data_IF_748591345071
#
_entry.id   IF_748591345071
#
_cell.length_a   1.000
_cell.length_b   1.000
_cell.length_c   1.000
_cell.angle_alpha   90.00
_cell.angle_beta   90.00
_cell.angle_gamma   90.00
#
_symmetry.space_group_name_H-M   'P 1'
#
loop_
_entity.id
_entity.type
_entity.pdbx_description
1 polymer ?
#
# COMPACT_ATOMS: atom_id res chain seq x y z
N UNK A 1 18.89 7.50 20.79
CA UNK A 1 19.85 6.67 19.91
C UNK A 1 18.99 5.88 18.96
N UNK A 2 19.36 6.18 17.28
CA UNK A 2 18.24 5.75 16.57
C UNK A 2 19.17 4.12 16.01
N UNK A 3 18.18 3.28 16.14
CA UNK A 3 18.58 2.06 15.53
C UNK A 3 18.35 1.80 13.79
N UNK A 4 19.16 2.48 13.22
CA UNK A 4 18.45 2.21 11.96
C UNK A 4 19.62 1.59 11.20
N UNK A 5 19.68 0.26 10.67
CA UNK A 5 20.23 -0.90 10.06
C UNK A 5 19.59 -1.89 9.10
N UNK A 6 18.26 -0.86 8.82
CA UNK A 6 17.40 -1.56 7.99
C UNK A 6 17.41 -1.57 6.21
N UNK A 7 18.57 -0.70 5.58
CA UNK A 7 19.23 -0.46 4.72
C UNK A 7 19.86 -1.28 3.97
N UNK A 8 19.49 -2.96 4.35
CA UNK A 8 20.50 -3.61 3.60
C UNK A 8 20.01 -3.90 2.24
N UNK A 9 20.33 -3.30 0.84
CA UNK A 9 20.07 -3.51 -0.12
C UNK A 9 21.02 -5.16 -0.24
N UNK A 10 20.14 -6.01 -0.74
CA UNK A 10 20.76 -7.74 -0.85
C UNK A 10 21.95 -8.12 -1.21
N UNK A 11 22.85 -8.00 -0.15
CA UNK A 11 23.85 -9.03 -0.40
C UNK A 11 24.22 -10.09 -1.11
N UNK A 12 25.19 -9.76 -2.04
CA UNK A 12 25.56 -11.22 -3.02
C UNK A 12 26.43 -11.68 -1.49
N UNK A 13 27.21 -12.68 -1.43
CA UNK A 13 28.17 -13.25 -0.92
C UNK A 13 29.50 -13.49 -1.71
N UNK A 14 30.53 -13.05 -0.75
CA UNK A 14 32.29 -13.19 -1.27
C UNK A 14 33.12 -12.22 -0.55
N UNK A 15 33.72 -13.50 0.14
CA UNK A 15 35.15 -13.35 0.77
C UNK A 15 35.42 -11.99 1.57
N UNK A 16 35.94 -12.58 2.49
CA UNK A 16 36.97 -11.77 3.54
C UNK A 16 38.52 -11.00 3.29
N UNK A 17 38.28 -9.97 3.94
CA UNK A 17 39.54 -9.52 3.72
C UNK A 17 39.70 -8.09 4.74
N UNK A 18 40.18 -7.98 5.71
CA UNK A 18 40.14 -7.00 6.80
C UNK A 18 41.17 -6.26 6.09
N UNK A 19 41.68 -5.31 5.76
CA UNK A 19 42.62 -3.86 5.76
C UNK A 19 41.80 -2.42 5.51
N UNK A 20 42.24 -1.23 6.21
CA UNK A 20 42.37 -0.42 6.16
C UNK A 20 41.67 0.54 4.77
N UNK A 21 40.09 0.57 4.69
CA UNK A 21 39.45 1.17 3.83
C UNK A 21 38.91 2.92 4.50
N UNK A 22 39.70 3.25 5.60
CA UNK A 22 39.04 5.00 5.73
C UNK A 22 40.33 6.19 5.60
N UNK A 23 41.02 5.62 4.38
CA UNK A 23 42.27 6.63 4.07
C UNK A 23 41.39 7.31 2.89
N UNK A 24 40.48 7.09 2.09
CA UNK A 24 40.48 8.04 0.66
C UNK A 24 39.64 9.17 0.80
N UNK A 25 39.05 8.84 1.18
CA UNK A 25 37.85 10.34 1.35
C UNK A 25 39.01 11.83 2.40
N UNK A 26 39.67 11.25 3.54
CA UNK A 26 40.08 12.80 3.99
C UNK A 26 41.51 13.09 3.07
N UNK A 27 41.97 12.47 2.04
CA UNK A 27 42.82 12.92 1.44
C UNK A 27 42.84 14.10 -0.10
N UNK A 28 41.62 13.80 -0.36
CA UNK A 28 41.00 14.57 -1.36
C UNK A 28 40.75 15.55 -1.20
N UNK A 29 40.07 15.78 0.18
CA UNK A 29 39.68 17.00 0.84
C UNK A 29 40.75 17.97 1.42
N UNK A 30 41.76 17.12 1.44
CA UNK A 30 43.28 18.10 2.12
C UNK A 30 43.69 18.69 1.12
N UNK A 31 43.72 18.21 0.03
CA UNK A 31 44.40 18.27 -0.97
C UNK A 31 43.64 19.50 -1.94
N UNK A 32 42.62 19.63 -2.09
CA UNK A 32 41.61 20.71 -2.49
C UNK A 32 41.92 22.18 -1.43
N UNK A 33 42.10 21.95 -0.26
CA UNK A 33 42.08 23.12 0.54
C UNK A 33 43.37 23.66 0.21
N UNK A 34 44.36 22.72 0.35
CA UNK A 34 45.80 23.67 -0.55
C UNK A 34 45.69 24.05 -1.87
N UNK A 35 44.76 23.86 -2.57
CA UNK A 35 44.43 24.44 -3.87
C UNK A 35 43.94 25.68 -4.21
N UNK A 36 43.10 26.05 -2.70
CA UNK A 36 42.55 27.47 -2.59
C UNK A 36 40.98 26.95 -3.59
N UNK A 37 40.20 25.83 -3.84
CA UNK A 37 39.32 25.67 -4.57
C UNK A 37 37.88 25.46 -3.68
N UNK A 38 37.88 26.53 -3.22
CA UNK A 38 36.59 27.00 -2.43
C UNK A 38 35.72 26.07 -2.93
N UNK A 39 35.48 26.07 -4.40
CA UNK A 39 34.69 25.37 -5.18
C UNK A 39 34.11 23.32 -5.20
N UNK A 40 35.34 22.83 -4.55
CA UNK A 40 35.21 21.58 -4.84
C UNK A 40 34.40 21.11 -3.91
N UNK A 41 34.68 21.26 -2.45
CA UNK A 41 33.56 20.97 -1.47
C UNK A 41 32.00 20.85 -1.42
N UNK A 42 31.14 21.65 -2.46
CA UNK A 42 29.98 21.71 -2.24
C UNK A 42 29.67 20.74 -3.27
N UNK A 43 30.23 20.49 -4.40
CA UNK A 43 29.68 19.35 -5.49
C UNK A 43 29.82 17.83 -4.66
N UNK A 44 30.98 17.62 -4.45
CA UNK A 44 31.11 16.38 -3.21
C UNK A 44 29.69 15.99 -2.24
N UNK A 45 29.86 17.21 -1.34
CA UNK A 45 28.53 16.81 -0.45
C UNK A 45 27.12 16.57 -1.01
N UNK A 46 26.81 17.09 -2.59
CA UNK A 46 25.94 16.78 -2.94
C UNK A 46 25.55 14.94 -3.26
N UNK A 47 26.69 14.41 -3.36
CA UNK A 47 26.40 13.03 -3.16
C UNK A 47 26.67 12.19 -2.15
N UNK A 48 26.66 12.78 -1.02
CA UNK A 48 26.46 12.80 0.36
C UNK A 48 25.42 12.57 0.73
N UNK A 49 24.84 11.40 2.19
CA UNK A 49 23.68 11.08 2.48
C UNK A 49 23.15 11.77 3.22
N UNK A 50 22.24 11.86 4.14
CA UNK A 50 22.26 13.49 5.22
C UNK A 50 23.34 13.26 6.54
N UNK A 51 23.47 11.46 6.42
CA UNK A 51 24.22 11.35 7.74
C UNK A 51 25.45 12.02 7.83
N UNK A 52 26.14 11.62 6.41
CA UNK A 52 27.65 11.88 5.98
C UNK A 52 27.19 13.66 5.94
N UNK A 53 26.55 13.97 5.00
CA UNK A 53 26.51 15.55 5.47
C UNK A 53 26.69 16.56 6.66
N UNK A 54 25.69 15.77 7.71
CA UNK A 54 26.49 16.28 9.06
C UNK A 54 27.69 15.88 9.52
N UNK A 55 28.11 14.57 9.36
CA UNK A 55 29.35 14.19 10.15
C UNK A 55 30.52 15.38 9.13
N UNK A 56 30.57 15.03 8.05
CA UNK A 56 31.27 16.58 7.50
C UNK A 56 30.76 17.81 8.12
N UNK A 57 30.06 18.13 7.86
CA UNK A 57 29.76 19.45 8.98
C UNK A 57 30.65 19.73 10.39
N UNK A 58 30.57 18.05 11.12
CA UNK A 58 31.77 18.28 12.46
C UNK A 58 32.80 18.16 12.46
N UNK A 59 33.50 17.67 10.83
CA UNK A 59 35.03 18.17 10.53
C UNK A 59 35.62 18.83 11.07
N UNK A 60 34.86 20.48 10.50
CA UNK A 60 35.87 21.59 10.42
C UNK A 60 35.11 22.78 9.80
N UNK A 61 35.32 24.26 10.71
CA UNK A 61 34.33 24.67 10.21
C UNK A 61 33.63 25.25 8.81
N UNK A 62 34.93 25.20 8.05
CA UNK A 62 34.16 25.31 6.34
C UNK A 62 33.03 24.27 6.09
N UNK A 63 33.67 23.10 6.08
CA UNK A 63 32.40 21.89 5.73
C UNK A 63 31.49 22.19 7.11
N UNK A 64 31.37 22.36 8.04
CA UNK A 64 29.84 23.18 8.54
C UNK A 64 29.34 24.29 8.03
N UNK A 65 29.97 25.14 7.29
CA UNK A 65 28.83 25.99 6.74
C UNK A 65 28.54 25.44 5.19
N UNK A 66 29.26 24.40 4.53
CA UNK A 66 28.77 23.77 3.47
C UNK A 66 28.27 22.93 3.95
N UNK A 67 28.03 22.09 4.94
CA UNK A 67 27.08 20.88 5.23
C UNK A 67 25.87 21.72 6.02
N UNK A 68 26.07 23.18 6.09
CA UNK A 68 24.47 24.28 6.60
C UNK A 68 24.24 24.34 5.25
N UNK A 69 24.44 24.60 3.95
CA UNK A 69 24.05 25.29 2.81
C UNK A 69 22.75 24.91 2.25
N UNK A 70 21.81 25.48 2.13
CA UNK A 70 20.32 25.49 1.36
C UNK A 70 20.46 24.41 0.11
N UNK A 71 21.28 24.45 -0.50
CA UNK A 71 21.72 23.89 -2.14
C UNK A 71 21.62 22.72 -2.09
N UNK A 72 23.00 22.05 -0.65
CA UNK A 72 23.16 20.30 -0.29
C UNK A 72 22.18 19.66 -0.08
N UNK A 73 21.28 20.56 0.87
CA UNK A 73 19.97 19.99 1.88
C UNK A 73 19.14 19.55 0.55
N UNK A 74 18.94 21.13 -0.04
CA UNK A 74 17.84 20.61 -1.48
C UNK A 74 18.23 19.42 -1.78
N UNK A 75 18.95 19.45 -2.78
CA UNK A 75 20.02 17.90 -3.35
C UNK A 75 19.83 16.49 -3.02
N UNK A 76 19.55 16.83 -1.08
CA UNK A 76 19.80 15.51 -0.41
C UNK A 76 18.19 15.48 -0.04
N UNK A 77 17.15 16.47 -0.76
CA UNK A 77 15.82 15.89 0.23
C UNK A 77 15.48 15.60 -1.35
N UNK A 78 15.64 16.35 -2.77
CA UNK A 78 15.09 15.98 -4.14
C UNK A 78 14.68 14.37 -4.22
N UNK A 79 16.64 14.13 -3.77
CA UNK A 79 17.08 12.60 -4.20
C UNK A 79 16.08 11.40 -2.99
N UNK A 80 15.57 12.15 -1.92
CA UNK A 80 15.10 11.39 -0.98
C UNK A 80 13.68 11.31 -0.98
N UNK A 81 13.24 12.75 -2.06
CA UNK A 81 11.90 12.45 -2.46
C UNK A 81 11.42 11.88 -3.82
N UNK A 82 12.59 11.18 -4.87
CA UNK A 82 12.70 10.68 -5.79
C UNK A 82 12.00 9.27 -5.80
N UNK A 83 10.86 9.06 -6.53
CA UNK A 83 10.01 7.79 -6.47
C UNK A 83 9.18 7.61 -5.75
N UNK A 84 8.75 8.81 -4.71
CA UNK A 84 8.11 8.27 -3.29
C UNK A 84 6.41 9.09 -3.51
N UNK A 85 6.27 8.30 -3.22
CA UNK A 85 4.19 8.41 -3.67
C UNK A 85 3.44 9.45 -3.07
N UNK A 86 4.15 9.85 -1.35
CA UNK A 86 3.50 11.00 -1.08
C UNK A 86 4.46 11.34 -0.20
N UNK A 87 4.66 12.95 -0.54
CA UNK A 87 5.29 13.77 0.84
C UNK A 87 4.12 14.76 0.88
N UNK A 88 4.48 15.02 2.30
CA UNK A 88 3.01 16.31 2.58
C UNK A 88 3.77 17.22 2.75
N UNK A 89 2.17 18.14 2.01
CA UNK A 89 2.57 19.60 1.58
C UNK A 89 2.94 20.65 2.30
N UNK A 90 3.37 20.15 3.72
CA UNK A 90 3.78 20.78 5.01
C UNK A 90 5.27 20.67 4.70
N UNK A 91 5.99 19.53 4.42
CA UNK A 91 7.20 19.17 4.39
C UNK A 91 8.04 19.77 3.20
N UNK A 92 7.04 19.91 1.92
CA UNK A 92 7.17 21.17 0.82
C UNK A 92 7.06 22.28 1.08
N UNK A 93 6.52 22.88 1.60
CA UNK A 93 7.08 24.35 2.18
C UNK A 93 7.95 24.71 2.86
N UNK A 94 8.37 23.71 3.92
CA UNK A 94 9.88 24.25 4.91
C UNK A 94 10.75 24.16 4.17
N UNK A 95 12.28 24.68 4.92
CA UNK A 95 13.78 24.52 4.10
C UNK A 95 14.02 23.32 4.18
N UNK A 96 15.22 23.19 3.16
CA UNK A 96 15.28 22.16 2.57
C UNK A 96 15.41 20.69 3.89
N UNK A 97 16.80 21.04 4.96
CA UNK A 97 16.88 20.24 5.38
C UNK A 97 15.92 19.72 6.64
N UNK A 98 14.81 21.12 7.12
CA UNK A 98 13.47 20.54 7.97
C UNK A 98 12.33 19.46 7.13
N UNK A 99 12.19 20.11 6.01
CA UNK A 99 11.54 19.11 5.10
C UNK A 99 11.95 17.82 5.07
N UNK A 100 13.61 17.92 4.99
CA UNK A 100 13.74 16.18 4.47
C UNK A 100 13.56 15.72 6.13
N UNK A 101 13.88 16.26 6.93
CA UNK A 101 13.94 15.40 8.45
C UNK A 101 12.36 15.24 8.32
N UNK A 102 11.36 16.12 8.14
CA UNK A 102 9.94 15.71 8.31
C UNK A 102 9.61 14.83 7.99
N UNK A 103 9.93 14.88 6.57
CA UNK A 103 9.52 13.43 5.74
C UNK A 103 9.60 12.51 6.05
N UNK A 104 10.99 12.28 6.81
CA UNK A 104 11.27 11.03 7.08
C UNK A 104 10.69 10.80 8.18
N UNK A 105 10.17 11.61 9.43
CA UNK A 105 9.56 11.25 10.25
C UNK A 105 7.40 10.77 10.20
N UNK A 106 7.05 11.74 8.91
CA UNK A 106 6.22 10.83 8.48
C UNK A 106 6.06 9.70 7.59
N UNK A 107 7.26 9.37 6.97
CA UNK A 107 6.95 8.14 6.39
C UNK A 107 7.40 6.85 7.07
N UNK A 108 7.21 7.37 8.82
CA UNK A 108 7.25 6.25 9.63
C UNK A 108 5.51 6.08 10.44
N UNK A 109 4.81 7.08 9.63
CA UNK A 109 3.52 7.35 10.20
C UNK A 109 2.67 5.87 9.63
N UNK A 110 1.11 5.72 10.84
CA UNK A 110 0.66 4.62 10.60
C UNK A 110 -1.02 4.41 10.43
N UNK A 111 -1.34 6.60 10.12
CA UNK A 111 -2.44 6.66 9.92
C UNK A 111 -2.75 7.76 8.85
N UNK A 112 -3.78 8.00 8.12
CA UNK A 112 -3.90 8.94 7.22
C UNK A 112 -5.18 9.59 7.50
N UNK A 113 -5.17 11.60 6.82
CA UNK A 113 -7.00 11.99 7.29
C UNK A 113 -7.67 11.58 5.61
N UNK A 114 -8.53 11.92 5.88
CA UNK A 114 -10.09 11.76 5.00
C UNK A 114 -9.43 12.71 3.66
N UNK A 115 -8.59 14.01 3.59
CA UNK A 115 -8.23 14.44 2.62
C UNK A 115 -7.22 13.57 1.75
N UNK A 116 -5.96 12.89 2.62
CA UNK A 116 -5.15 12.30 2.16
C UNK A 116 -5.75 10.83 1.36
N UNK A 117 -6.43 10.17 2.35
CA UNK A 117 -7.46 9.34 1.53
C UNK A 117 -8.48 9.26 0.34
N UNK A 118 -9.39 10.60 0.25
CA UNK A 118 -9.62 11.00 -1.15
C UNK A 118 -8.84 11.62 -2.19
N UNK A 119 -7.61 11.82 -1.89
CA UNK A 119 -6.81 12.71 -2.39
C UNK A 119 -6.02 10.96 -3.92
N UNK A 120 -6.31 9.79 -3.26
CA UNK A 120 -5.58 9.18 -4.00
C UNK A 120 -6.44 7.77 -4.99
N UNK A 121 -6.16 7.24 -5.95
CA UNK A 121 -6.41 6.51 -6.69
C UNK A 121 -6.01 4.74 -5.92
N UNK A 122 -6.88 4.51 -5.39
CA UNK A 122 -6.26 3.24 -5.23
C UNK A 122 -6.51 2.21 -6.00
N UNK A 123 -5.58 1.20 -5.63
CA UNK A 123 -5.61 -0.25 -6.03
C UNK A 123 -5.72 -1.65 -5.63
N UNK A 124 -6.89 -2.68 -5.80
CA UNK A 124 -7.32 -3.39 -4.81
C UNK A 124 -7.31 -5.02 -5.22
N UNK A 125 -6.64 -5.69 -3.79
CA UNK A 125 -6.97 -7.09 -4.40
C UNK A 125 -7.02 -7.76 -3.40
N UNK A 126 -7.66 -9.09 -3.37
CA UNK A 126 -7.78 -10.33 -2.16
C UNK A 126 -6.16 -10.70 -1.66
N UNK A 127 -6.26 -11.25 -0.52
CA UNK A 127 -5.47 -11.84 -0.35
C UNK A 127 -5.81 -13.89 -0.32
N UNK A 128 -4.75 -14.65 -0.19
CA UNK A 128 -5.06 -16.20 -0.32
C UNK A 128 -5.98 -16.04 1.01
N UNK A 129 -6.32 -15.77 2.23
CA UNK A 129 -6.81 -16.21 2.66
C UNK A 129 -8.39 -15.90 2.72
N UNK A 130 -8.72 -15.10 1.81
CA UNK A 130 -10.18 -14.64 1.39
C UNK A 130 -11.04 -16.13 1.08
N UNK A 131 -9.78 -17.05 0.51
CA UNK A 131 -10.40 -17.98 -0.39
C UNK A 131 -10.29 -18.28 -1.97
N UNK A 132 -10.31 -19.52 -2.67
CA UNK A 132 -9.79 -19.62 -3.82
C UNK A 132 -11.04 -19.01 -4.46
N UNK A 133 -12.52 -19.16 -4.00
CA UNK A 133 -13.74 -18.60 -5.07
C UNK A 133 -13.18 -16.85 -5.61
N UNK A 134 -12.45 -16.03 -4.66
CA UNK A 134 -12.15 -14.69 -4.34
C UNK A 134 -10.76 -14.66 -5.56
N UNK A 135 -10.09 -15.12 -5.10
CA UNK A 135 -8.74 -15.30 -5.70
C UNK A 135 -8.32 -15.70 -6.84
N UNK A 136 -9.23 -16.62 -7.60
CA UNK A 136 -9.24 -17.28 -8.83
C UNK A 136 -9.80 -15.82 -9.78
N UNK A 137 -10.67 -14.94 -9.21
CA UNK A 137 -11.36 -13.99 -9.92
C UNK A 137 -10.90 -12.72 -10.18
N UNK A 138 -10.40 -12.49 -9.34
CA UNK A 138 -9.11 -11.60 -8.26
C UNK A 138 -7.80 -11.24 -10.10
N UNK A 139 -8.52 -9.66 -10.52
CA UNK A 139 -7.20 -9.84 -11.83
C UNK A 139 -5.60 -9.65 -11.40
N UNK A 140 -5.41 -9.49 -9.96
CA UNK A 140 -3.90 -9.45 -9.69
C UNK A 140 -2.98 -10.86 -10.03
N UNK A 141 -4.05 -11.68 -8.84
CA UNK A 141 -3.59 -13.04 -8.98
C UNK A 141 -3.32 -13.81 -10.24
N UNK A 142 -4.12 -13.64 -11.25
CA UNK A 142 -4.03 -14.11 -12.77
C UNK A 142 -2.74 -12.90 -13.08
N UNK A 143 -2.20 -12.12 -12.54
CA UNK A 143 -1.16 -11.01 -13.32
C UNK A 143 -1.60 -10.68 -14.18
N UNK A 144 -2.91 -9.56 -14.12
CA UNK A 144 -3.36 -8.57 -15.01
C UNK A 144 -3.51 -7.79 -13.93
N UNK A 145 -3.65 -6.39 -14.31
CA UNK A 145 -3.85 -5.14 -13.58
C UNK A 145 -4.81 -5.04 -12.61
N UNK A 146 -4.49 -4.76 -10.88
CA UNK A 146 -5.25 -4.67 -10.53
C UNK A 146 -6.59 -3.85 -10.43
N UNK A 147 -7.85 -3.82 -9.74
CA UNK A 147 -8.85 -2.85 -10.58
C UNK A 147 -8.58 -1.49 -9.66
N UNK A 148 -9.15 -0.35 -10.21
CA UNK A 148 -8.80 0.55 -9.28
C UNK A 148 -10.10 1.02 -8.28
N UNK A 149 -10.25 1.75 -7.24
CA UNK A 149 -11.04 2.23 -6.24
C UNK A 149 -11.15 3.94 -6.11
N UNK A 150 -11.79 4.34 -6.05
CA UNK A 150 -11.83 6.35 -5.29
C UNK A 150 -12.55 6.01 -4.04
N UNK A 151 -11.63 6.32 -3.07
CA UNK A 151 -13.01 6.69 -2.16
C UNK A 151 -13.01 8.27 -2.23
N UNK A 152 -14.65 8.73 -2.00
CA UNK A 152 -14.92 10.19 -1.73
C UNK A 152 -15.04 10.55 -1.02
N UNK A 153 -15.23 12.10 -0.71
CA UNK A 153 -15.90 12.93 0.48
C UNK A 153 -16.65 13.00 1.04
N UNK A 154 -17.70 12.71 0.15
CA UNK A 154 -19.07 11.85 1.07
C UNK A 154 -18.82 10.60 1.20
N UNK A 155 -17.92 10.11 1.77
CA UNK A 155 -18.36 8.56 2.30
C UNK A 155 -18.57 7.21 1.56
N UNK A 156 -18.49 7.83 0.00
CA UNK A 156 -18.91 6.74 -0.64
C UNK A 156 -17.55 6.19 -1.35
N UNK A 157 -17.48 4.81 -2.09
CA UNK A 157 -16.44 4.16 -2.93
C UNK A 157 -17.00 4.28 -4.57
N UNK A 158 -16.00 4.76 -4.79
CA UNK A 158 -16.29 4.28 -6.51
C UNK A 158 -15.24 3.61 -7.15
N UNK A 159 -16.26 2.23 -7.78
CA UNK A 159 -14.95 1.23 -8.12
C UNK A 159 -14.93 1.82 -10.19
N UNK A 160 -13.58 1.70 -10.49
CA UNK A 160 -13.57 1.62 -11.87
C UNK A 160 -12.88 0.05 -12.38
N UNK A 161 -13.82 0.17 -13.72
CA UNK A 161 -13.67 -0.99 -14.38
C UNK A 161 -15.01 -2.12 -13.89
N UNK A 162 -14.99 -3.34 -14.76
CA UNK A 162 -15.93 -4.31 -14.70
C UNK A 162 -15.18 -5.21 -13.51
N UNK A 163 -15.56 -4.71 -12.09
CA UNK A 163 -15.09 -5.96 -11.39
C UNK A 163 -16.44 -6.34 -11.37
N UNK A 164 -16.30 -8.49 -11.35
CA UNK A 164 -17.41 -9.36 -11.07
C UNK A 164 -18.13 -9.44 -10.06
N UNK A 165 -18.20 -8.12 -9.56
CA UNK A 165 -18.81 -7.89 -7.98
C UNK A 165 -20.33 -7.61 -8.27
N UNK A 166 -21.42 -7.52 -7.60
CA UNK A 166 -22.66 -7.23 -8.20
C UNK A 166 -22.65 -5.62 -8.53
N UNK A 167 -23.32 -5.40 -9.73
CA UNK A 167 -23.08 -3.95 -10.31
C UNK A 167 -23.81 -2.83 -9.82
N UNK A 168 -24.35 -3.29 -8.07
CA UNK A 168 -25.17 -2.10 -7.42
C UNK A 168 -24.95 -2.13 -6.30
N UNK A 169 -24.11 -2.58 -5.17
CA UNK A 169 -23.78 -2.44 -4.16
C UNK A 169 -22.88 -1.15 -3.82
N UNK A 170 -23.68 -0.16 -2.79
CA UNK A 170 -23.40 0.63 -2.18
C UNK A 170 -22.43 0.28 -1.37
N UNK A 171 -21.12 0.82 -1.64
CA UNK A 171 -19.67 0.84 -0.85
C UNK A 171 -19.58 2.32 -0.06
N UNK A 172 -19.60 2.34 1.04
CA UNK A 172 -19.54 3.25 1.79
C UNK A 172 -18.54 3.21 2.98
N UNK A 173 -17.38 4.10 3.00
CA UNK A 173 -16.51 3.72 3.87
C UNK A 173 -16.26 4.92 5.63
N UNK A 174 -16.01 4.63 6.53
CA UNK A 174 -15.66 5.26 7.32
C UNK A 174 -14.50 5.37 8.60
N UNK A 175 -14.03 6.01 9.26
CA UNK A 175 -12.76 6.05 10.01
C UNK A 175 -13.58 5.30 10.92
N UNK A 176 -12.75 4.30 12.12
CA UNK A 176 -13.06 4.19 13.38
C UNK A 176 -12.01 3.66 14.41
N UNK A 177 -11.90 3.85 15.98
CA UNK A 177 -11.14 4.39 16.35
C UNK A 177 -10.01 2.91 16.99
N UNK A 178 -10.74 1.93 16.50
CA UNK A 178 -10.49 0.41 16.57
C UNK A 178 -10.71 -0.46 15.89
N UNK A 179 -10.01 -1.48 15.95
CA UNK A 179 -10.07 -2.98 15.27
C UNK A 179 -9.62 -4.37 15.88
N UNK A 180 -10.47 -5.57 16.33
CA UNK A 180 -10.12 -6.41 17.23
C UNK A 180 -9.39 -5.78 18.12
N UNK A 181 -8.05 -6.10 18.87
CA UNK A 181 -7.26 -5.11 20.06
C UNK A 181 -6.48 -4.08 19.69
N UNK A 182 -6.48 -3.49 18.66
CA UNK A 182 -5.95 -2.55 18.64
C UNK A 182 -6.48 -1.34 18.65
N UNK A 183 -5.69 -0.14 19.05
CA UNK A 183 -6.67 1.02 19.17
C UNK A 183 -5.65 1.85 18.64
N UNK A 184 -5.45 3.48 18.06
CA UNK A 184 -4.79 4.43 17.42
C UNK A 184 -5.32 5.67 17.02
N UNK A 185 -4.47 6.70 17.01
CA UNK A 185 -5.14 7.89 16.02
C UNK A 185 -5.93 8.08 15.02
N UNK A 186 -7.00 8.47 15.04
CA UNK A 186 -8.26 8.70 13.71
C UNK A 186 -7.50 8.78 12.54
N UNK A 187 -7.95 7.98 11.86
CA UNK A 187 -7.24 7.41 10.19
C UNK A 187 -6.33 6.16 10.43
N UNK A 188 -6.11 5.58 11.53
CA UNK A 188 -5.38 4.16 11.54
C UNK A 188 -6.19 3.42 11.11
N UNK A 189 -7.19 3.44 11.01
CA UNK A 189 -8.55 2.33 10.83
C UNK A 189 -9.73 2.61 10.01
N UNK A 190 -10.00 1.77 9.23
CA UNK A 190 -10.87 2.72 8.27
C UNK A 190 -12.25 1.46 8.01
N UNK A 191 -13.14 1.28 8.25
CA UNK A 191 -14.50 0.36 8.04
C UNK A 191 -14.90 0.47 6.50
N UNK A 192 -15.28 -0.26 5.46
CA UNK A 192 -15.56 -0.45 4.73
C UNK A 192 -17.20 -1.13 5.25
N UNK A 193 -18.27 -0.51 4.45
CA UNK A 193 -19.50 -1.28 3.97
C UNK A 193 -19.93 -1.53 2.55
N UNK A 194 -20.01 -2.76 2.22
CA UNK A 194 -20.56 -3.04 1.00
C UNK A 194 -21.96 -3.85 1.37
N UNK A 195 -23.05 -2.74 0.45
CA UNK A 195 -24.69 -3.40 0.37
C UNK A 195 -24.65 -3.38 1.96
N UNK A 196 -24.69 -2.59 2.63
CA UNK A 196 -24.87 -2.41 4.10
C UNK A 196 -24.36 -3.23 5.01
N UNK A 197 -23.40 -4.14 4.35
CA UNK A 197 -22.94 -5.05 5.35
C UNK A 197 -21.21 -4.69 5.61
N UNK A 198 -20.91 -4.50 6.85
CA UNK A 198 -19.57 -4.08 7.10
C UNK A 198 -18.74 -5.21 6.66
N UNK A 199 -17.29 -5.20 6.34
CA UNK A 199 -16.13 -5.60 6.32
C UNK A 199 -15.50 -5.91 7.10
N UNK A 200 -14.49 -6.57 7.27
CA UNK A 200 -13.29 -6.32 8.36
C UNK A 200 -12.43 -5.46 8.15
N UNK A 201 -12.13 -4.30 9.11
CA UNK A 201 -11.43 -3.38 9.18
C UNK A 201 -9.86 -3.52 8.66
N UNK A 202 -9.63 -1.96 7.83
CA UNK A 202 -8.61 -2.10 6.99
C UNK A 202 -7.66 -1.21 8.28
N UNK A 203 -6.75 -1.85 8.49
CA UNK A 203 -5.27 -1.21 9.00
C UNK A 203 -4.52 -0.43 8.33
N UNK A 204 -4.13 1.06 8.49
CA UNK A 204 -3.70 2.03 8.01
C UNK A 204 -1.94 1.69 8.09
N UNK A 205 -1.21 1.33 6.97
CA UNK A 205 0.68 1.67 7.26
C UNK A 205 0.77 2.31 5.90
N UNK A 206 2.38 2.33 6.17
CA UNK A 206 3.29 3.06 5.36
C UNK A 206 3.82 2.08 4.44
N UNK A 207 4.28 2.10 2.92
CA UNK A 207 5.20 1.10 2.11
C UNK A 207 6.39 1.81 2.06
N UNK A 208 7.46 0.79 3.14
CA UNK A 208 8.80 1.51 3.23
C UNK A 208 9.71 1.93 2.72
N UNK A 209 9.67 1.61 1.14
CA UNK A 209 10.27 1.68 -0.49
C UNK A 209 9.48 3.21 -0.74
N UNK A 210 8.75 3.40 -0.83
CA UNK A 210 8.55 4.19 -2.15
C UNK A 210 6.90 5.18 -1.17
N UNK A 211 6.95 5.05 0.06
CA UNK A 211 5.92 5.73 1.14
C UNK A 211 4.84 6.32 0.74
N UNK A 212 3.89 5.00 -0.05
CA UNK A 212 2.78 4.80 -0.58
C UNK A 212 1.84 4.59 0.55
N UNK A 213 0.83 4.58 1.14
CA UNK A 213 -0.03 4.10 1.94
C UNK A 213 -0.63 2.79 1.43
N UNK A 214 -0.86 2.06 2.37
CA UNK A 214 -1.27 0.48 2.71
C UNK A 214 -2.92 0.65 3.52
N UNK A 215 -4.13 0.19 2.52
CA UNK A 215 -4.64 -0.64 3.63
C UNK A 215 -4.87 -1.89 3.56
N UNK A 216 -4.39 -2.49 4.84
CA UNK A 216 -4.42 -3.79 5.16
C UNK A 216 -5.83 -4.57 5.89
N UNK A 217 -6.67 -5.64 5.34
CA UNK A 217 -7.70 -5.97 6.41
C UNK A 217 -6.90 -7.80 6.10
N UNK A 218 -7.30 -8.82 6.66
CA UNK A 218 -7.13 -9.95 6.76
C UNK A 218 -7.26 -10.91 5.26
N UNK A 219 -8.36 -9.97 4.99
CA UNK A 219 -8.44 -10.54 3.57
C UNK A 219 -8.45 -9.61 1.94
N UNK A 220 -8.16 -8.30 2.28
CA UNK A 220 -7.66 -7.64 1.14
C UNK A 220 -6.93 -6.61 1.52
N UNK A 221 -6.32 -5.63 0.24
CA UNK A 221 -5.23 -4.67 0.07
C UNK A 221 -5.78 -3.86 -0.55
N UNK A 222 -5.20 -2.79 -0.17
CA UNK A 222 -4.80 -1.42 -1.68
C UNK A 222 -4.06 -0.85 -1.06
N UNK A 223 -2.88 -0.66 -2.02
CA UNK A 223 -2.22 0.43 -2.43
C UNK A 223 -2.63 1.70 -2.75
N UNK A 224 -2.15 2.70 -2.61
CA UNK A 224 -2.31 3.97 -2.55
C UNK A 224 -1.55 5.09 -4.25
N UNK A 225 -1.14 3.71 -4.80
CA UNK A 225 -0.11 3.77 -5.74
C UNK A 225 -0.58 2.42 -6.83
N UNK A 226 -0.20 2.54 -7.94
CA UNK A 226 -0.33 1.47 -9.08
C UNK A 226 0.41 0.41 -9.03
N UNK A 227 -0.68 -1.01 -8.11
CA UNK A 227 -0.37 -2.12 -7.54
C UNK A 227 0.49 -2.71 -9.14
N UNK A 228 1.79 -2.80 -8.84
CA UNK A 228 2.94 -3.96 -9.51
C UNK A 228 2.24 -5.69 -9.44
N UNK A 229 2.38 -5.52 -11.11
CA UNK A 229 2.26 -7.38 -11.35
C UNK A 229 2.80 -8.33 -10.31
N UNK A 230 1.77 -9.20 -10.14
CA UNK A 230 2.24 -10.00 -8.83
C UNK A 230 3.49 -10.79 -9.17
N UNK A 231 3.74 -11.36 -10.52
CA UNK A 231 4.86 -12.05 -10.75
C UNK A 231 5.80 -11.12 -11.91
N UNK A 232 6.99 -11.63 -12.50
CA UNK A 232 7.74 -10.84 -12.81
C UNK A 232 9.01 -9.83 -11.89
N UNK A 233 9.97 -8.88 -12.65
CA UNK A 233 10.83 -8.32 -12.45
C UNK A 233 10.24 -6.85 -11.79
N UNK A 234 9.20 -6.33 -12.09
CA UNK A 234 8.33 -5.50 -11.29
C UNK A 234 7.55 -5.74 -10.20
N UNK A 235 7.71 -7.20 -10.05
CA UNK A 235 6.94 -7.87 -8.45
C UNK A 235 7.38 -6.78 -7.24
N UNK A 236 6.46 -5.90 -6.33
CA UNK A 236 6.98 -6.12 -5.38
C UNK A 236 6.82 -6.94 -4.45
N UNK A 237 7.76 -7.57 -3.58
CA UNK A 237 7.88 -8.90 -2.54
C UNK A 237 7.23 -8.31 -1.43
N UNK A 238 7.05 -6.98 -0.87
CA UNK A 238 6.04 -6.90 0.06
C UNK A 238 5.04 -6.77 -0.10
N UNK A 239 4.32 -6.86 -0.89
CA UNK A 239 2.69 -6.92 -1.44
C UNK A 239 2.08 -8.47 -1.04
N UNK A 240 3.29 -9.46 -1.02
CA UNK A 240 3.19 -10.79 -1.22
C UNK A 240 2.74 -11.46 0.07
N UNK A 241 1.62 -12.19 0.37
CA UNK A 241 0.38 -12.70 1.34
C UNK A 241 1.17 -12.53 2.57
N UNK A 242 2.18 -13.78 2.61
CA UNK A 242 3.28 -14.14 3.65
C UNK A 242 4.08 -12.96 4.12
N UNK A 243 4.15 -11.75 3.22
CA UNK A 243 4.91 -10.55 4.09
C UNK A 243 4.24 -9.19 4.47
N UNK A 244 2.61 -9.76 4.62
CA UNK A 244 1.62 -8.90 4.79
C UNK A 244 1.48 -9.00 6.46
N UNK A 245 0.73 -7.92 6.85
CA UNK A 245 1.21 -7.73 8.17
C UNK A 245 -0.31 -7.95 8.99
N UNK A 246 -1.44 -8.12 8.38
CA UNK A 246 -2.87 -8.52 9.22
C UNK A 246 -3.53 -9.66 8.42
N UNK A 247 -3.52 -10.68 9.70
CA UNK A 247 -4.00 -12.04 9.19
C UNK A 247 -5.39 -12.38 9.88
N UNK A 248 -5.53 -13.25 9.29
CA UNK A 248 -6.94 -13.58 10.09
C UNK A 248 -7.11 -13.80 11.70
N UNK A 249 -6.25 -14.41 12.36
CA UNK A 249 -5.98 -14.14 13.56
C UNK A 249 -6.22 -13.22 14.30
N UNK A 250 -5.43 -11.93 13.72
CA UNK A 250 -5.79 -10.33 14.39
C UNK A 250 -7.01 -10.25 13.74
N UNK A 251 -8.04 -10.65 13.15
CA UNK A 251 -9.37 -9.98 12.78
C UNK A 251 -10.55 -11.51 12.71
N UNK A 252 -9.91 -12.14 13.83
CA UNK A 252 -11.05 -13.29 14.17
C UNK A 252 -12.39 -12.94 14.38
N UNK A 253 -12.78 -12.38 15.51
CA UNK A 253 -13.86 -11.94 15.43
C UNK A 253 -14.87 -10.67 14.32
N UNK A 254 -14.64 -10.08 13.57
CA UNK A 254 -14.23 -9.67 12.38
C UNK A 254 -15.15 -10.30 11.57
N UNK A 255 -13.90 -11.48 10.64
CA UNK A 255 -14.12 -12.34 9.84
C UNK A 255 -15.53 -12.64 10.30
N UNK A 256 -15.42 -13.25 11.62
CA UNK A 256 -16.95 -14.52 11.86
C UNK A 256 -17.89 -13.60 12.27
N UNK A 257 -18.17 -12.58 12.46
CA UNK A 257 -19.24 -11.29 12.68
C UNK A 257 -19.40 -11.28 11.04
N UNK A 258 -18.17 -11.03 9.91
CA UNK A 258 -19.27 -11.02 8.61
C UNK A 258 -19.38 -12.28 8.18
N UNK A 259 -18.98 -13.43 8.29
CA UNK A 259 -19.33 -14.15 7.63
C UNK A 259 -20.73 -15.15 8.30
N UNK A 260 -21.00 -14.81 9.53
CA UNK A 260 -22.66 -15.30 10.00
C UNK A 260 -23.53 -14.39 9.99
N UNK A 261 -23.23 -12.97 9.08
CA UNK A 261 -24.23 -11.52 9.26
C UNK A 261 -24.26 -10.97 10.38
N UNK A 262 -23.72 -11.07 11.84
CA UNK A 262 -23.74 -10.29 12.87
C UNK A 262 -23.04 -9.16 12.45
N UNK A 263 -23.71 -7.93 13.28
CA UNK A 263 -23.09 -6.51 13.15
C UNK A 263 -21.79 -6.42 14.25
N UNK A 264 -20.68 -5.37 13.97
CA UNK A 264 -19.89 -4.92 14.83
C UNK A 264 -19.99 -4.83 15.79
N UNK A 265 -21.35 -3.72 16.10
CA UNK A 265 -21.40 -2.87 17.46
C UNK A 265 -21.70 -3.67 18.05
N UNK A 266 -22.01 -5.36 18.18
CA UNK A 266 -22.40 -5.79 19.84
C UNK A 266 -20.86 -5.61 20.62
N UNK A 267 -19.61 -5.89 20.05
CA UNK A 267 -18.18 -5.97 20.54
C UNK A 267 -18.06 -3.87 20.79
N UNK A 268 -18.55 -3.32 20.28
CA UNK A 268 -18.32 -1.49 20.73
C UNK A 268 -18.72 -1.65 22.07
N UNK A 269 -19.68 -2.29 22.88
CA UNK A 269 -20.42 -1.29 23.73
C UNK A 269 -20.13 -2.40 24.95
N UNK A 270 -19.33 -3.55 24.86
CA UNK A 270 -18.02 -4.24 26.04
C UNK A 270 -17.02 -3.22 26.37
N UNK A 271 -16.56 -2.49 25.71
CA UNK A 271 -15.42 -1.88 26.05
C UNK A 271 -15.71 -0.58 25.92
N UNK A 272 -16.68 -0.28 26.60
CA UNK A 272 -17.07 0.94 27.65
C UNK A 272 -16.21 0.81 28.82
N UNK A 273 -15.32 2.03 29.13
CA UNK A 273 -14.00 1.91 29.92
C UNK A 273 -15.15 1.82 31.23
N UNK A 274 -14.61 0.54 32.10
CA UNK A 274 -15.18 0.06 33.15
C UNK A 274 -14.74 1.26 34.09
N UNK A 275 -16.20 2.17 34.96
CA UNK A 275 -15.90 3.15 34.87
C UNK A 275 -15.52 2.79 36.62
N UNK A 276 -14.83 1.99 36.78
CA UNK A 276 -14.34 1.89 38.18
C UNK A 276 -13.03 2.60 38.80
N UNK A 277 -13.68 3.65 39.04
CA UNK A 277 -13.41 4.40 40.58
C UNK A 277 -11.93 4.84 40.25
N UNK A 278 -11.60 5.85 39.29
CA UNK A 278 -10.49 6.48 40.03
C UNK A 278 -11.29 7.69 40.54
N UNK A 279 -11.31 7.58 41.37
CA UNK A 279 -11.71 8.56 42.60
C UNK A 279 -10.14 8.31 43.67
N UNK A 280 -9.29 8.82 43.72
CA UNK A 280 -8.00 9.00 44.35
C UNK A 280 -7.92 11.01 44.15
N UNK A 281 -8.54 11.77 44.85
CA UNK A 281 -8.06 12.72 45.22
C UNK A 281 -6.59 13.43 45.07
N UNK A 282 -6.49 14.20 44.76
CA UNK A 282 -5.47 15.54 45.29
C UNK A 282 -6.07 17.02 44.67
N UNK A 283 -6.80 17.81 45.64
CA UNK A 283 -6.65 18.84 46.14
C UNK A 283 -7.85 19.89 45.25
N UNK A 284 -8.91 20.04 45.78
CA UNK A 284 -9.06 21.26 46.72
C UNK A 284 -8.49 22.61 46.36
N UNK A 285 -9.74 23.89 46.21
CA UNK A 285 -9.77 25.05 46.69
C UNK A 285 -10.86 25.79 45.53
N UNK A 286 -11.66 26.24 46.02
CA UNK A 286 -12.58 27.37 45.69
C UNK A 286 -14.28 26.99 45.14
N UNK A 287 -14.98 27.75 45.80
CA UNK A 287 -16.40 27.55 45.98
C UNK A 287 -17.14 28.43 44.74
N UNK A 288 -18.41 28.37 45.00
CA UNK A 288 -20.02 28.59 44.02
C UNK A 288 -20.77 28.04 43.89
N UNK A 289 -21.43 27.60 44.61
CA UNK A 289 -23.00 28.53 44.98
C UNK A 289 -24.17 28.06 43.76
N UNK A 290 -24.83 27.22 44.27
CA UNK A 290 -26.78 27.46 43.80
C UNK A 290 -26.85 27.53 42.65
N UNK A 291 -27.63 25.89 42.08
CA UNK A 291 -28.50 26.47 40.98
C UNK A 291 -29.38 24.93 40.88
N UNK A 292 -30.38 25.08 41.28
CA UNK A 292 -31.77 23.85 41.27
C UNK A 292 -32.16 24.10 39.98
N UNK A 293 -31.74 23.10 39.40
CA UNK A 293 -32.18 22.43 38.27
C UNK A 293 -33.51 21.18 38.43
N UNK A 294 -34.60 21.00 37.36
CA UNK A 294 -35.48 20.40 37.51
C UNK A 294 -35.64 19.27 37.30
N UNK A 295 -36.11 18.05 36.79
CA UNK A 295 -36.04 17.38 36.41
C UNK A 295 -36.88 17.18 35.43
N UNK A 296 -36.34 16.54 34.07
CA UNK A 296 -37.07 16.33 32.47
C UNK A 296 -36.99 15.17 32.24
N UNK A 297 -38.58 14.77 32.39
CA UNK A 297 -39.12 13.54 32.02
C UNK A 297 -38.86 13.10 30.95
N UNK A 298 -38.40 11.96 30.57
CA UNK A 298 -38.07 11.74 29.12
C UNK A 298 -38.67 10.48 28.68
N UNK A 299 -39.92 11.26 27.70
CA UNK A 299 -40.66 9.78 27.21
C UNK A 299 -40.44 9.16 26.43
N UNK A 300 -40.83 7.53 27.03
CA UNK A 300 -40.62 6.47 25.74
C UNK A 300 -40.94 6.66 24.13
N UNK A 301 -40.17 6.73 23.53
CA UNK A 301 -40.34 6.55 22.09
C UNK A 301 -39.94 5.70 21.70
N UNK A 302 -41.14 4.17 21.55
CA UNK A 302 -41.01 3.32 21.04
C UNK A 302 -40.54 3.10 19.29
N UNK A 303 -39.87 2.18 19.34
CA UNK A 303 -38.60 1.92 17.93
C UNK A 303 -39.43 0.92 17.33
N UNK A 304 -40.32 1.50 16.17
CA UNK A 304 -41.11 0.26 15.35
C UNK A 304 -39.67 -0.47 14.32
N UNK A 305 -40.15 -2.00 14.46
CA UNK A 305 -38.93 -2.87 13.34
C UNK A 305 -39.61 -2.71 12.03
N UNK A 306 -38.72 -2.22 11.46
CA UNK A 306 -39.36 -2.80 9.70
C UNK A 306 -38.73 -4.13 9.87
N UNK A 307 -39.92 -4.75 8.85
CA UNK A 307 -39.96 -6.51 8.54
C UNK A 307 -38.45 -6.73 7.76
N UNK A 308 -38.26 -7.95 8.30
CA UNK A 308 -36.99 -8.17 7.61
C UNK A 308 -37.39 -9.20 6.04
N UNK A 309 -37.00 -8.78 5.02
CA UNK A 309 -36.58 -9.95 4.32
C UNK A 309 -35.60 -9.96 2.93
N UNK A 310 -34.81 -10.87 2.84
CA UNK A 310 -34.42 -11.48 1.83
C UNK A 310 -33.54 -10.49 0.76
N UNK A 311 -32.50 -10.96 0.48
CA UNK A 311 -31.93 -11.45 -0.56
C UNK A 311 -30.65 -12.24 -0.61
N UNK A 312 -30.17 -13.29 0.98
CA UNK A 312 -29.01 -14.12 0.90
C UNK A 312 -29.38 -15.20 0.02
N UNK A 313 -30.50 -16.19 -0.15
CA UNK A 313 -30.61 -17.59 -0.08
C UNK A 313 -30.27 -17.83 -1.65
N UNK A 314 -29.90 -16.61 -2.69
CA UNK A 314 -29.49 -16.92 -3.77
C UNK A 314 -28.26 -17.22 -4.37
N UNK A 315 -27.52 -17.04 -3.33
CA UNK A 315 -25.98 -16.65 -3.50
C UNK A 315 -25.23 -17.88 -2.63
N UNK A 316 -25.56 -18.92 -1.80
CA UNK A 316 -26.03 -20.34 -0.92
C UNK A 316 -26.67 -20.80 -2.10
N UNK A 317 -27.46 -20.61 -2.70
CA UNK A 317 -28.13 -22.08 -3.81
C UNK A 317 -27.34 -22.16 -4.47
N UNK A 318 -26.59 -21.29 -5.11
CA UNK A 318 -25.65 -21.15 -6.76
C UNK A 318 -24.66 -22.05 -5.99
N UNK A 319 -23.71 -21.61 -4.82
CA UNK A 319 -23.22 -22.52 -4.25
C UNK A 319 -23.02 -24.00 -4.10
N UNK A 320 -23.98 -24.44 -3.70
CA UNK A 320 -24.73 -25.72 -3.32
C UNK A 320 -25.07 -25.96 -4.59
N UNK A 321 -25.35 -25.54 -5.65
CA UNK A 321 -25.79 -26.11 -7.01
C UNK A 321 -24.97 -26.35 -7.76
N UNK A 322 -23.81 -25.71 -7.82
CA UNK A 322 -22.45 -25.97 -8.23
C UNK A 322 -21.52 -27.29 -8.04
N UNK A 323 -21.80 -27.58 -6.24
CA UNK A 323 -20.98 -28.53 -5.46
C UNK A 323 -22.16 -29.89 -6.25
N UNK A 324 -23.28 -29.85 -6.13
CA UNK A 324 -24.40 -30.94 -6.91
C UNK A 324 -23.88 -31.42 -8.03
N UNK A 325 -23.61 -30.15 -9.20
CA UNK A 325 -23.53 -30.49 -10.48
C UNK A 325 -21.54 -31.56 -10.81
N UNK A 326 -21.06 -30.67 -9.70
CA UNK A 326 -19.11 -31.72 -9.83
C UNK A 326 -19.39 -32.76 -9.22
N UNK A 327 -20.20 -33.09 -7.95
CA UNK A 327 -20.25 -34.84 -7.70
C UNK A 327 -21.31 -35.20 -8.54
N UNK A 328 -22.26 -34.81 -9.57
CA UNK A 328 -22.97 -36.02 -10.71
C UNK A 328 -21.90 -36.09 -11.73
N UNK A 329 -21.18 -35.60 -11.85
CA UNK A 329 -19.94 -35.38 -13.19
C UNK A 329 -19.00 -36.64 -12.66
N UNK A 330 -18.83 -36.70 -11.39
CA UNK A 330 -17.67 -37.81 -11.01
C UNK A 330 -18.13 -39.00 -10.29
N UNK A 331 -19.46 -39.16 -10.46
CA UNK A 331 -19.79 -40.03 -10.34
C UNK A 331 -21.24 -41.24 -11.14
N UNK A 332 -20.56 -41.41 -12.69
CA UNK A 332 -20.75 -42.12 -13.42
C UNK A 332 -19.37 -43.70 -12.80
N UNK A 333 -19.76 -44.69 -13.03
CA UNK A 333 -19.03 -45.28 -12.96
C UNK A 333 -18.70 -45.98 -13.99
N UNK A 334 -17.84 -46.49 -14.92
CA UNK A 334 -17.48 -47.06 -16.55
C UNK A 334 -18.07 -48.56 -16.12
N UNK A 335 -19.43 -48.83 -16.58
CA UNK A 335 -19.71 -50.15 -16.98
C UNK A 335 -19.69 -50.32 -18.28
N UNK A 336 -18.89 -50.76 -19.12
CA UNK A 336 -18.92 -51.77 -20.10
C UNK A 336 -17.99 -52.76 -20.21
N UNK A 337 -18.80 -54.05 -19.96
CA UNK A 337 -17.79 -54.99 -20.48
C UNK A 337 -17.61 -55.44 -21.88
N UNK A 338 -16.62 -56.33 -22.28
CA UNK A 338 -16.88 -57.98 -21.45
C UNK A 338 -17.16 -58.34 -23.92
N UNK A 339 -15.85 -59.50 -23.68
CA UNK A 339 -15.76 -60.47 -24.87
C UNK A 339 -15.84 -59.45 -26.21
N UNK A 340 -14.83 -60.24 -27.24
CA UNK A 340 -14.76 -61.65 -28.07
C UNK A 340 -13.06 -61.62 -28.89
N UNK A 341 -12.93 -62.96 -28.90
CA UNK A 341 -11.80 -63.57 -29.31
C UNK A 341 -11.60 -63.10 -31.02
N UNK A 342 -10.38 -63.15 -31.42
CA UNK A 342 -10.05 -63.07 -32.76
C UNK A 342 -8.65 -63.51 -33.41
N UNK A 343 -8.28 -64.62 -33.50
CA UNK A 343 -7.08 -65.57 -34.30
C UNK A 343 -6.57 -64.81 -35.37
N UNK A 344 -5.06 -64.95 -35.36
CA UNK A 344 -4.45 -64.81 -36.54
C UNK A 344 -3.59 -64.19 -37.55
N UNK A 345 -2.32 -63.71 -37.62
CA UNK A 345 -1.53 -63.95 -38.90
C UNK A 345 -0.33 -62.46 -38.94
N UNK A 346 0.32 -62.99 -38.94
CA UNK A 346 1.81 -63.15 -40.05
C UNK A 346 2.67 -61.72 -39.83
N UNK A 347 4.11 -62.14 -39.56
CA UNK A 347 4.81 -62.04 -40.40
C UNK A 347 5.69 -60.36 -40.30
N UNK A 348 6.89 -60.86 -39.82
CA UNK A 348 8.66 -60.51 -40.70
C UNK A 348 9.28 -59.04 -41.18
N UNK A 349 9.86 -59.09 -40.25
CA UNK A 349 10.84 -57.85 -40.86
C UNK A 349 10.48 -56.18 -40.95
N UNK A 350 11.85 -55.61 -40.16
CA UNK A 350 13.07 -55.61 -40.14
C UNK A 350 13.68 -54.08 -39.81
N UNK A 351 14.88 -54.09 -39.26
CA UNK A 351 16.37 -53.20 -38.69
C UNK A 351 15.59 -51.71 -39.60
N UNK A 352 16.07 -51.05 -38.69
CA UNK A 352 16.76 -49.17 -38.79
C UNK A 352 16.99 -48.19 -38.08
N UNK A 353 18.00 -48.45 -37.16
CA UNK A 353 18.76 -47.16 -36.51
C UNK A 353 19.16 -46.74 -37.66
N UNK A 354 19.27 -45.37 -37.72
CA UNK A 354 19.58 -44.24 -38.20
C UNK A 354 19.06 -42.87 -38.05
N UNK A 355 19.74 -42.33 -36.82
CA UNK A 355 21.23 -41.14 -37.20
C UNK A 355 20.07 -39.60 -37.42
N UNK A 356 20.54 -38.76 -36.49
CA UNK A 356 20.10 -37.50 -36.57
C UNK A 356 21.49 -36.79 -38.32
N UNK A 357 21.48 -35.84 -39.27
CA UNK A 357 21.70 -34.29 -38.38
C UNK A 357 21.30 -33.20 -39.09
N UNK A 358 22.26 -31.99 -39.15
CA UNK A 358 21.84 -30.69 -38.22
C UNK A 358 21.68 -29.40 -39.29
N UNK A 359 21.61 -28.29 -39.27
CA UNK A 359 21.53 -27.07 -39.81
C UNK A 359 20.90 -25.99 -39.10
N UNK A 360 20.73 -24.34 -38.67
CA UNK A 360 22.04 -24.20 -38.92
C UNK A 360 21.67 -22.48 -39.37
N UNK A 361 22.61 -21.37 -38.99
CA UNK A 361 22.36 -20.44 -39.12
C UNK A 361 21.52 -19.43 -38.74
N UNK A 362 21.62 -18.32 -37.70
CA UNK A 362 23.04 -17.71 -37.69
C UNK A 362 22.68 -16.01 -38.09
N UNK A 363 22.41 -14.88 -37.62
CA UNK A 363 21.82 -14.03 -38.01
C UNK A 363 22.43 -12.65 -36.85
N UNK A 364 23.70 -12.54 -36.42
CA UNK A 364 23.97 -11.25 -35.57
C UNK A 364 24.35 -9.63 -37.00
N UNK A 365 23.22 -8.62 -36.31
CA UNK A 365 24.14 -7.79 -36.96
C UNK A 365 23.67 -6.40 -35.96
N UNK A 366 24.62 -5.93 -34.90
CA UNK A 366 24.72 -4.55 -34.27
C UNK A 366 24.49 -3.73 -35.10
N UNK A 367 23.83 -2.61 -34.62
CA UNK A 367 24.36 -1.05 -34.61
C UNK A 367 23.62 0.15 -33.67
N UNK A 368 23.92 0.52 -32.48
CA UNK A 368 24.72 1.54 -32.47
C UNK A 368 23.57 3.23 -32.48
N UNK A 369 24.32 3.47 -31.19
CA UNK A 369 24.02 4.80 -30.72
C UNK A 369 23.25 5.72 -31.25
N UNK A 370 22.67 6.76 -29.88
CA UNK A 370 22.00 8.39 -29.95
C UNK A 370 21.40 8.83 -28.81
N UNK A 371 22.25 9.40 -28.25
CA UNK A 371 22.33 10.17 -27.17
C UNK A 371 21.95 12.01 -27.74
N UNK A 372 20.64 12.34 -27.81
CA UNK A 372 20.31 13.81 -27.59
C UNK A 372 19.96 14.32 -26.48
N UNK A 373 19.69 14.87 -25.86
CA UNK A 373 19.08 15.86 -24.63
C UNK A 373 19.35 17.39 -25.75
N UNK A 374 18.45 18.59 -25.47
CA UNK A 374 18.42 19.81 -25.04
C UNK A 374 17.32 20.45 -25.26
N UNK A 375 16.98 21.16 -24.78
CA UNK A 375 15.66 22.18 -24.51
C UNK A 375 15.84 23.35 -25.65
N UNK A 376 15.07 24.07 -26.16
CA UNK A 376 15.27 25.73 -26.08
C UNK A 376 13.93 26.47 -26.73
N UNK A 377 13.66 27.55 -25.99
CA UNK A 377 12.49 28.45 -25.73
C UNK A 377 12.58 28.70 -27.23
N UNK A 378 11.04 29.85 -27.16
CA UNK A 378 11.09 31.04 -27.90
C UNK A 378 9.66 30.88 -29.08
N UNK A 379 8.59 31.78 -28.71
CA UNK A 379 8.43 33.08 -28.07
C UNK A 379 6.99 33.69 -29.04
N UNK A 380 6.71 34.36 -28.61
CA UNK A 380 5.39 35.53 -28.95
C UNK A 380 4.21 35.23 -29.94
N UNK A 381 3.46 35.59 -29.63
CA UNK A 381 2.61 36.93 -29.51
C UNK A 381 1.13 36.63 -29.76
N UNK A 382 0.11 37.66 -28.98
CA UNK A 382 -0.87 38.75 -29.02
C UNK A 382 -2.26 37.60 -29.20
N UNK A 383 -3.20 38.32 -28.64
CA UNK A 383 -3.59 39.72 -28.06
C UNK A 383 -4.98 39.54 -28.04
N UNK A 384 -5.91 40.47 -27.50
CA UNK A 384 -7.43 40.57 -27.67
C UNK A 384 -7.91 40.41 -25.86
N UNK A 385 -8.80 41.10 -25.20
CA UNK A 385 -9.39 42.40 -25.20
C UNK A 385 -10.31 42.51 -24.16
N UNK A 386 -10.20 43.26 -23.28
CA UNK A 386 -11.31 44.96 -24.12
C UNK A 386 -12.51 44.25 -23.17
N UNK A 387 -12.79 45.07 -22.12
CA UNK A 387 -14.22 45.04 -21.56
C UNK A 387 -14.96 45.44 -20.34
N UNK A 388 -14.34 46.87 -20.62
CA UNK A 388 -15.29 48.12 -19.65
C UNK A 388 -16.93 47.69 -19.72
N UNK A 389 -17.88 48.12 -18.81
CA UNK A 389 -19.29 48.34 -18.45
C UNK A 389 -19.25 47.59 -17.17
N UNK A 390 -19.81 49.09 -15.93
CA UNK A 390 -20.16 50.14 -16.72
C UNK A 390 -21.84 50.11 -16.30
N UNK A 391 -22.11 50.08 -15.56
CA UNK A 391 -23.71 50.61 -14.65
C UNK A 391 -25.11 49.92 -15.25
N UNK A 392 -26.09 50.55 -14.51
CA UNK A 392 -26.44 51.53 -13.45
C UNK A 392 -26.13 51.08 -11.94
#
# INVERSE_FOLDING_TARGET
MLDERDHEIGGSHGGGGGGADQGMGATVLSLAQGLGLEFVPLSALLFLDARDIEACGAANRFLHKAAGDEGVWRAARDRLWEGKVFVPESSRAMRAKEGYIASLRDSKRTWLDAEELTSFSWWFRFKQQAGEAWTSQDPWYRNEKAPKVDFKPDHTVLRHGDMSLPPAANINWRFVERTGRRTGPTGSFLRVSIGGREVPTYIVSRHRSNWGFLLESCWTVYTSWEMPPREGPDCDQSLLDDKLTVTMDDQWEEAMSFNTGLSFEIYDLEAAPDNGNANANANDAGGGDGGAAEPVEVEDVAVDQPPAQAPLQAADENSQQQQRQQQQQQGQPDEEGGAEAGEAGGKEGGAGVATFPPGGGGGSSSSTYGKFAAASKDKARSGGGGGSGGGP
#
